data_IF_848070055637
#
_entry.id   IF_848070055637
#
_cell.length_a   1.000
_cell.length_b   1.000
_cell.length_c   1.000
_cell.angle_alpha   90.00
_cell.angle_beta   90.00
_cell.angle_gamma   90.00
#
_symmetry.space_group_name_H-M   'P 1'
#
loop_
_entity.id
_entity.type
_entity.pdbx_description
1 polymer ?
#
# COMPACT_ATOMS: atom_id res chain seq x y z
N UNK A 1 -10.19 -1.70 -7.49
CA UNK A 1 -11.62 -2.02 -7.62
C UNK A 1 -12.02 -3.14 -6.70
N UNK A 2 -12.89 -3.57 -5.79
CA UNK A 2 -12.75 -4.98 -5.56
C UNK A 2 -14.18 -5.27 -5.74
N UNK A 3 -15.05 -6.61 -5.93
CA UNK A 3 -16.02 -7.20 -6.17
C UNK A 3 -16.32 -7.87 -5.04
N UNK A 4 -17.77 -8.20 -3.84
CA UNK A 4 -18.66 -9.53 -3.65
C UNK A 4 -19.34 -9.63 -3.76
N UNK A 5 -19.91 -11.20 -4.16
CA UNK A 5 -21.32 -11.97 -4.22
C UNK A 5 -22.07 -11.42 -2.93
N UNK A 6 -23.23 -10.59 -2.51
CA UNK A 6 -24.01 -10.67 -1.32
C UNK A 6 -25.42 -11.03 -2.23
N UNK A 7 -25.69 -11.77 -1.60
CA UNK A 7 -27.63 -12.95 -2.16
C UNK A 7 -27.02 -13.01 -3.54
N UNK A 8 -27.91 -12.68 -4.73
CA UNK A 8 -27.85 -12.28 -5.93
C UNK A 8 -27.28 -11.53 -6.52
N UNK A 9 -26.88 -10.62 -5.69
CA UNK A 9 -25.95 -9.23 -5.86
C UNK A 9 -24.65 -8.97 -5.94
N UNK A 10 -24.65 -7.94 -6.92
CA UNK A 10 -22.65 -7.69 -7.01
C UNK A 10 -22.44 -6.28 -6.00
N UNK A 11 -21.67 -6.58 -5.34
CA UNK A 11 -21.12 -5.18 -4.26
C UNK A 11 -19.78 -4.96 -4.85
N UNK A 12 -20.00 -3.36 -4.99
CA UNK A 12 -18.50 -2.71 -5.78
C UNK A 12 -18.17 -2.09 -4.29
N UNK A 13 -16.82 -2.13 -4.40
CA UNK A 13 -15.92 -1.60 -2.87
C UNK A 13 -15.07 -0.79 -4.47
N UNK A 14 -14.99 0.67 -4.26
CA UNK A 14 -14.01 1.89 -5.48
C UNK A 14 -13.72 2.62 -4.66
N UNK A 15 -11.90 2.70 -4.37
CA UNK A 15 -11.74 3.62 -4.18
C UNK A 15 -10.51 4.41 -5.52
N UNK A 16 -11.05 5.85 -5.16
CA UNK A 16 -10.58 6.43 -6.12
C UNK A 16 -9.63 8.29 -5.48
N UNK A 17 -8.76 8.22 -6.30
CA UNK A 17 -7.76 9.49 -5.93
C UNK A 17 -7.37 10.78 -6.69
N UNK A 18 -7.50 12.15 -6.46
CA UNK A 18 -7.06 13.39 -6.58
C UNK A 18 -5.71 13.70 -6.01
N UNK A 19 -5.28 14.77 -6.36
CA UNK A 19 -4.13 15.02 -6.09
C UNK A 19 -4.39 15.51 -4.74
N UNK A 20 -5.37 15.48 -3.92
CA UNK A 20 -5.77 16.10 -2.80
C UNK A 20 -6.25 15.08 -2.11
N UNK A 21 -7.39 14.00 -2.69
CA UNK A 21 -8.81 13.59 -1.88
C UNK A 21 -8.44 11.92 -2.28
N UNK A 22 -9.12 11.32 -1.12
CA UNK A 22 -9.23 10.07 -1.34
C UNK A 22 -10.61 9.45 -1.39
N UNK A 23 -11.12 9.25 -2.35
CA UNK A 23 -12.60 9.01 -1.95
C UNK A 23 -12.89 7.33 -2.00
N UNK A 24 -13.79 6.70 -1.65
CA UNK A 24 -14.28 5.43 -1.41
C UNK A 24 -15.67 5.44 -1.44
N UNK A 25 -15.88 4.47 -2.61
CA UNK A 25 -17.67 4.06 -3.02
C UNK A 25 -17.46 2.78 -2.59
N UNK A 26 -18.78 2.70 -1.85
CA UNK A 26 -19.64 1.17 -1.59
C UNK A 26 -21.02 1.24 -2.33
N UNK A 27 -21.35 0.50 -2.55
CA UNK A 27 -22.90 0.03 -3.18
C UNK A 27 -23.21 -1.50 -4.18
N UNK A 28 -24.40 -1.40 -4.66
CA UNK A 28 -24.92 -2.62 -4.88
C UNK A 28 -25.61 -2.46 -5.90
N UNK A 29 -25.78 -3.17 -7.28
CA UNK A 29 -26.00 -3.30 -8.93
C UNK A 29 -25.23 -3.45 -9.79
N UNK A 30 -24.95 -2.03 -10.07
CA UNK A 30 -23.59 -2.01 -11.34
C UNK A 30 -22.80 -0.53 -11.19
N UNK A 31 -21.65 -0.48 -11.23
CA UNK A 31 -20.91 0.89 -11.49
C UNK A 31 -21.87 1.60 -11.06
N UNK A 32 -22.37 2.19 -12.69
CA UNK A 32 -23.25 3.17 -12.88
C UNK A 32 -24.20 3.86 -11.65
N UNK A 33 -25.02 2.54 -11.33
CA UNK A 33 -26.41 2.71 -10.40
C UNK A 33 -25.23 2.87 -8.85
N UNK A 34 -24.08 2.42 -8.58
CA UNK A 34 -22.99 2.93 -7.31
C UNK A 34 -23.19 4.27 -7.88
N UNK A 35 -22.15 5.02 -8.65
CA UNK A 35 -22.07 6.00 -8.61
C UNK A 35 -23.03 7.35 -8.42
N UNK A 36 -24.17 6.79 -9.33
CA UNK A 36 -25.33 7.67 -9.39
C UNK A 36 -25.97 7.43 -7.83
N UNK A 37 -25.84 6.67 -6.97
CA UNK A 37 -26.24 6.82 -5.56
C UNK A 37 -25.66 7.99 -4.81
N UNK A 38 -24.60 8.60 -5.39
CA UNK A 38 -23.71 9.15 -4.37
C UNK A 38 -24.04 11.05 -5.19
N UNK A 39 -24.94 10.85 -6.11
CA UNK A 39 -25.18 12.29 -6.09
C UNK A 39 -25.88 13.35 -5.68
N UNK A 40 -26.47 12.52 -5.06
CA UNK A 40 -28.11 12.93 -3.13
C UNK A 40 -27.27 12.37 -2.42
N UNK A 41 -26.13 11.75 -2.01
CA UNK A 41 -25.65 11.26 -0.77
C UNK A 41 -24.12 11.79 -0.46
N UNK A 42 -24.04 12.23 0.55
CA UNK A 42 -22.60 12.62 1.28
C UNK A 42 -22.16 11.45 0.91
N UNK A 43 -20.45 11.63 0.26
CA UNK A 43 -19.57 10.79 -0.31
C UNK A 43 -18.54 11.15 0.79
N UNK A 44 -17.80 10.29 1.02
CA UNK A 44 -16.67 10.19 2.38
C UNK A 44 -15.46 10.15 1.56
N UNK A 45 -14.51 10.90 1.89
CA UNK A 45 -13.24 11.37 1.90
C UNK A 45 -12.44 11.77 2.75
N UNK A 46 -10.79 11.14 2.33
CA UNK A 46 -10.32 11.81 3.10
C UNK A 46 -9.03 12.75 2.45
N UNK A 47 -9.16 14.33 3.03
CA UNK A 47 -8.00 15.39 2.29
C UNK A 47 -6.97 15.58 2.88
N UNK A 48 -5.42 15.45 1.90
CA UNK A 48 -4.08 15.98 2.08
C UNK A 48 -3.96 16.78 2.03
N UNK A 49 -3.33 17.84 2.36
CA UNK A 49 -2.76 19.11 1.74
C UNK A 49 -1.54 18.30 0.82
N UNK A 50 -1.24 19.80 0.29
CA UNK A 50 0.33 19.86 -0.65
C UNK A 50 0.48 19.48 -2.36
N UNK A 51 1.03 19.82 -3.00
CA UNK A 51 1.09 19.54 -4.36
C UNK A 51 1.83 18.35 -4.94
N UNK A 52 1.77 17.83 -5.68
CA UNK A 52 2.69 16.36 -6.35
C UNK A 52 2.39 16.67 -7.61
N UNK A 53 3.56 16.01 -8.19
CA UNK A 53 3.50 16.25 -9.87
C UNK A 53 2.58 14.86 -10.07
N UNK A 54 1.98 13.54 -9.64
CA UNK A 54 1.60 12.47 -10.31
C UNK A 54 0.98 11.98 -8.42
N UNK A 55 -0.32 11.87 -8.67
CA UNK A 55 -0.96 11.24 -7.46
C UNK A 55 -1.53 9.73 -8.11
N UNK A 56 -0.94 8.45 -6.57
CA UNK A 56 -0.75 7.31 -7.79
C UNK A 56 -2.02 6.64 -5.90
N UNK A 57 -2.48 5.55 -6.94
CA UNK A 57 -2.87 4.86 -5.69
C UNK A 57 -2.59 3.31 -5.97
N UNK A 58 -2.18 2.04 -5.37
CA UNK A 58 -1.80 0.81 -5.44
C UNK A 58 -2.18 0.25 -4.22
N UNK A 59 -2.16 -1.22 -4.61
CA UNK A 59 -2.68 -2.14 -3.86
C UNK A 59 -1.88 -3.51 -3.82
N UNK A 60 -1.66 -3.59 -2.54
CA UNK A 60 -1.16 -5.23 -2.87
C UNK A 60 -2.13 -6.04 -2.48
N UNK A 61 -2.09 -7.10 -3.50
CA UNK A 61 -3.14 -7.99 -3.83
C UNK A 61 -2.73 -9.53 -3.04
N UNK A 62 -3.40 -10.29 -1.85
CA UNK A 62 -3.01 -11.70 -1.90
C UNK A 62 -3.98 -12.95 -1.90
N UNK A 63 -3.38 -13.89 -2.66
CA UNK A 63 -4.91 -14.53 -3.40
C UNK A 63 -5.68 -13.73 -3.68
N UNK A 64 -5.67 -12.69 -4.52
CA UNK A 64 -6.56 -12.46 -5.55
C UNK A 64 -7.74 -11.34 -4.35
N UNK A 65 -7.01 -11.15 -3.54
CA UNK A 65 -7.50 -9.87 -3.05
C UNK A 65 -7.04 -8.97 -2.77
N UNK A 66 -7.26 -7.71 -2.49
CA UNK A 66 -6.51 -6.65 -2.07
C UNK A 66 -6.16 -6.55 -0.80
N UNK A 67 -5.36 -6.50 -0.36
CA UNK A 67 -5.02 -6.67 1.45
C UNK A 67 -5.03 -5.04 1.92
N UNK A 68 -4.25 -4.45 1.32
CA UNK A 68 -3.50 -3.52 1.58
C UNK A 68 -3.49 -2.22 0.24
N UNK A 69 -4.18 -0.80 0.68
CA UNK A 69 -3.67 -0.09 -0.47
C UNK A 69 -2.47 1.16 0.25
N UNK A 70 -1.78 1.87 -0.40
CA UNK A 70 -1.47 3.35 -0.42
C UNK A 70 -2.04 4.08 -1.06
N UNK A 71 -1.66 5.31 -0.98
CA UNK A 71 -2.00 7.28 -1.54
C UNK A 71 -0.88 7.59 -1.62
N UNK A 72 -0.46 7.86 -2.75
CA UNK A 72 0.78 8.72 -2.88
C UNK A 72 0.38 10.38 -2.97
N UNK A 73 0.54 11.17 -2.11
CA UNK A 73 0.01 12.26 -1.73
C UNK A 73 1.09 13.15 -1.56
N UNK A 74 0.53 14.83 -2.25
CA UNK A 74 1.74 15.70 -1.89
C UNK A 74 1.47 16.04 -0.24
N UNK A 75 1.91 15.43 1.00
CA UNK A 75 1.67 15.21 2.12
C UNK A 75 2.68 14.40 2.63
N UNK A 76 2.11 13.33 1.69
CA UNK A 76 2.81 11.79 2.55
C UNK A 76 2.48 10.36 1.84
N UNK A 77 2.31 9.44 2.66
CA UNK A 77 1.99 8.27 1.53
C UNK A 77 0.60 7.87 2.78
N UNK A 78 -0.92 7.79 2.52
CA UNK A 78 -1.84 7.66 3.61
C UNK A 78 -1.48 6.15 2.81
N UNK A 79 -1.92 5.20 4.49
CA UNK A 79 -2.46 3.66 3.60
C UNK A 79 -2.64 3.25 4.67
N UNK A 80 -3.40 1.69 4.71
CA UNK A 80 -4.23 1.05 5.36
C UNK A 80 -4.33 -0.72 4.44
N UNK A 81 -5.16 -0.73 5.54
CA UNK A 81 -5.93 -2.55 5.78
C UNK A 81 -7.39 -2.43 4.61
N UNK A 82 -7.40 -3.37 4.21
CA UNK A 82 -8.70 -3.51 3.48
C UNK A 82 -9.61 -4.64 3.52
N UNK A 83 -10.60 -4.37 4.53
CA UNK A 83 -11.80 -5.29 4.79
C UNK A 83 -12.78 -5.30 4.28
N UNK A 84 -12.97 -6.66 3.26
CA UNK A 84 -14.46 -6.18 2.35
C UNK A 84 -15.21 -7.77 3.18
N UNK A 85 -15.89 -7.25 4.41
CA UNK A 85 -16.26 -8.67 4.95
C UNK A 85 -18.00 -8.61 4.10
N UNK A 86 -18.34 -9.72 4.34
CA UNK A 86 -20.20 -10.02 4.21
C UNK A 86 -21.08 -9.51 5.57
N UNK A 87 -20.41 -9.33 6.52
CA UNK A 87 -21.01 -9.55 8.12
C UNK A 87 -20.96 -7.83 8.31
N UNK A 88 -20.85 -6.53 7.65
CA UNK A 88 -20.64 -5.24 7.94
C UNK A 88 -22.40 -5.01 7.17
N UNK A 89 -22.70 -6.07 6.05
CA UNK A 89 -24.09 -5.29 5.77
C UNK A 89 -25.13 -5.08 6.84
N UNK A 90 -24.91 -3.29 6.04
CA UNK A 90 -25.92 -2.27 6.61
C UNK A 90 -26.38 -2.03 4.67
N UNK A 91 -27.61 -2.41 4.84
CA UNK A 91 -27.75 -2.03 3.65
C UNK A 91 -27.98 -0.88 2.88
N UNK A 92 -28.04 0.34 3.66
CA UNK A 92 -27.24 1.37 3.68
C UNK A 92 -26.32 2.07 2.59
N UNK A 93 -25.07 0.55 2.28
CA UNK A 93 -23.56 0.78 1.58
C UNK A 93 -23.51 1.63 2.14
N UNK A 94 -23.11 1.83 3.31
CA UNK A 94 -22.10 3.09 4.12
C UNK A 94 -21.03 2.37 4.92
N UNK A 95 -20.35 1.43 4.19
CA UNK A 95 -19.71 0.84 4.79
C UNK A 95 -18.31 1.18 4.86
N UNK A 96 -17.45 1.69 5.47
CA UNK A 96 -15.77 1.46 6.07
C UNK A 96 -15.30 0.66 5.57
N UNK A 97 -14.93 -0.11 4.37
CA UNK A 97 -13.74 -1.14 4.36
C UNK A 97 -12.83 -0.82 4.51
N UNK A 98 -12.35 0.30 4.92
CA UNK A 98 -10.65 0.72 5.49
C UNK A 98 -10.22 0.70 7.19
N UNK A 99 -9.67 -0.44 7.61
CA UNK A 99 -8.73 -0.43 8.57
C UNK A 99 -7.40 -0.33 9.30
N UNK A 100 -6.93 -0.13 9.56
CA UNK A 100 -5.82 0.17 10.29
C UNK A 100 -4.54 1.24 9.63
N UNK A 101 -5.77 2.27 9.32
CA UNK A 101 -4.91 3.58 8.69
C UNK A 101 -3.75 3.87 9.37
N UNK A 102 -2.78 4.41 8.28
CA UNK A 102 -1.12 4.91 8.93
C UNK A 102 -1.22 6.20 7.74
N UNK A 103 0.14 6.72 8.16
CA UNK A 103 0.78 7.81 7.44
C UNK A 103 2.10 7.89 7.60
N UNK A 104 2.69 7.58 6.31
CA UNK A 104 4.39 8.10 5.96
C UNK A 104 4.38 9.76 5.46
N UNK A 105 5.18 10.28 6.57
CA UNK A 105 5.51 11.28 6.26
C UNK A 105 6.84 11.19 5.24
N UNK A 106 7.20 12.28 4.33
CA UNK A 106 8.28 12.04 3.62
C UNK A 106 9.98 12.71 4.13
N UNK A 107 9.38 13.47 5.20
CA UNK A 107 10.56 13.92 6.02
C UNK A 107 11.37 12.91 6.45
N UNK A 108 10.75 11.51 7.02
CA UNK A 108 11.67 10.50 7.09
C UNK A 108 12.48 9.80 6.15
N UNK A 109 12.60 10.73 4.79
CA UNK A 109 13.26 10.01 3.64
C UNK A 109 14.72 10.17 4.01
N UNK A 110 15.47 11.48 4.96
CA UNK A 110 16.20 11.93 5.03
C UNK A 110 16.66 13.12 3.90
N UNK A 111 15.68 12.57 2.54
CA UNK A 111 16.08 13.69 1.25
C UNK A 111 15.56 15.23 1.48
N UNK A 112 16.23 16.16 1.96
CA UNK A 112 15.65 17.46 1.88
C UNK A 112 14.07 17.91 0.76
N UNK A 113 13.19 17.64 0.78
CA UNK A 113 12.02 17.90 0.68
C UNK A 113 11.74 17.44 -1.16
N UNK A 114 12.28 16.13 -1.17
CA UNK A 114 11.64 15.49 -2.33
C UNK A 114 11.20 14.28 -2.25
N UNK A 115 10.16 14.47 -2.87
CA UNK A 115 8.78 14.04 -3.47
C UNK A 115 8.77 12.45 -3.97
N UNK A 116 8.51 11.22 -3.68
CA UNK A 116 8.75 10.22 -4.47
C UNK A 116 7.66 10.08 -5.55
N UNK A 117 8.37 10.33 -7.18
CA UNK A 117 7.70 10.28 -8.48
C UNK A 117 6.63 9.10 -8.61
N UNK A 118 6.70 8.31 -8.08
CA UNK A 118 6.13 6.64 -8.16
C UNK A 118 6.60 5.68 -6.92
N UNK A 119 5.53 4.78 -6.41
CA UNK A 119 5.65 4.00 -5.83
C UNK A 119 4.54 2.59 -5.88
N UNK A 120 5.33 1.62 -5.60
CA UNK A 120 4.68 0.38 -5.38
C UNK A 120 4.99 0.20 -3.96
N UNK A 121 2.99 -0.98 -3.70
CA UNK A 121 3.15 -1.49 -2.27
C UNK A 121 3.50 -3.64 -2.42
N UNK A 122 3.95 -3.48 -1.44
CA UNK A 122 3.81 -5.01 -0.92
C UNK A 122 3.64 -5.41 0.10
N UNK A 123 3.90 -6.19 0.78
CA UNK A 123 2.86 -6.80 1.81
C UNK A 123 3.15 -5.99 3.22
N UNK A 124 4.68 -5.65 3.14
CA UNK A 124 5.26 -5.27 4.52
C UNK A 124 6.22 -4.26 4.28
N UNK A 125 6.26 -3.47 2.59
CA UNK A 125 7.06 -2.54 2.08
C UNK A 125 6.68 -1.38 1.22
N UNK A 126 7.19 -0.17 0.94
CA UNK A 126 6.54 0.46 0.19
C UNK A 126 7.73 0.36 -0.48
N UNK A 127 7.75 0.43 -2.28
CA UNK A 127 9.17 0.38 -2.67
C UNK A 127 8.89 2.13 -3.69
N UNK A 128 9.21 2.99 -3.20
CA UNK A 128 9.34 5.04 -3.79
C UNK A 128 10.54 5.06 -4.49
N UNK A 129 10.42 5.61 -5.37
CA UNK A 129 11.28 6.14 -6.53
C UNK A 129 11.14 7.15 -5.98
N UNK A 130 12.64 8.20 -6.11
CA UNK A 130 12.82 9.05 -6.06
C UNK A 130 14.32 9.35 -6.67
N UNK A 131 14.02 10.49 -7.65
CA UNK A 131 15.17 10.52 -8.57
C UNK A 131 15.75 9.34 -9.33
N UNK A 132 16.65 8.66 -8.77
CA UNK A 132 17.33 7.61 -9.67
C UNK A 132 17.52 6.50 -8.55
N UNK A 133 16.55 6.92 -7.65
CA UNK A 133 16.99 5.84 -6.51
C UNK A 133 15.47 4.94 -6.52
N UNK A 134 15.70 3.67 -5.91
CA UNK A 134 14.55 3.09 -5.24
C UNK A 134 15.04 2.96 -3.60
N UNK A 135 13.82 3.95 -3.30
CA UNK A 135 14.16 3.00 -1.45
C UNK A 135 12.90 2.81 -1.29
N UNK A 136 13.39 1.27 -0.14
CA UNK A 136 12.64 0.19 0.44
C UNK A 136 12.17 0.97 1.75
N UNK A 137 10.67 1.31 2.15
CA UNK A 137 10.25 1.57 3.45
C UNK A 137 9.72 0.82 4.00
N UNK A 138 9.65 0.00 5.23
CA UNK A 138 8.74 -0.87 6.04
C UNK A 138 7.89 -0.16 6.39
N UNK A 139 6.38 -0.70 5.91
CA UNK A 139 5.18 0.51 6.39
C UNK A 139 5.01 0.46 8.15
N UNK A 140 5.40 -0.55 8.46
CA UNK A 140 5.05 -1.03 9.82
C UNK A 140 5.42 0.54 10.80
N UNK A 141 7.13 -0.14 10.53
CA UNK A 141 8.69 0.54 11.30
C UNK A 141 8.58 1.94 10.95
N UNK A 142 7.97 1.85 9.50
CA UNK A 142 8.38 2.94 8.78
C UNK A 142 9.80 4.05 8.71
N UNK A 143 11.03 2.71 8.70
CA UNK A 143 12.18 2.66 8.36
C UNK A 143 12.40 2.26 6.79
N UNK A 144 13.63 3.34 6.60
CA UNK A 144 13.97 2.63 5.43
C UNK A 144 15.01 1.20 5.73
N UNK A 145 14.91 0.25 4.55
CA UNK A 145 15.18 -1.27 4.89
C UNK A 145 16.48 -1.19 3.94
N UNK A 146 16.44 -0.90 2.77
CA UNK A 146 17.20 -0.91 1.58
C UNK A 146 16.76 0.69 0.64
N UNK A 147 18.09 0.72 0.44
CA UNK A 147 18.12 1.74 -1.04
C UNK A 147 18.86 0.91 -2.15
N UNK A 148 18.44 0.88 -3.43
CA UNK A 148 18.43 0.66 -4.78
C UNK A 148 18.85 1.91 -5.79
N UNK A 149 20.26 2.05 -6.20
CA UNK A 149 20.39 2.90 -7.14
C UNK A 149 20.21 1.94 -8.59
N UNK A 150 19.22 3.11 -9.38
CA UNK A 150 19.37 2.01 -10.86
C UNK A 150 20.46 2.47 -12.04
N UNK A 151 21.07 1.73 -12.58
CA UNK A 151 22.22 2.02 -13.28
C UNK A 151 21.45 2.53 -14.53
N UNK A 152 21.43 4.09 -14.57
CA UNK A 152 21.13 4.21 -15.40
C UNK A 152 21.64 3.83 -16.93
N UNK A 153 21.75 3.03 -18.19
CA UNK A 153 22.40 2.53 -19.19
C UNK A 153 22.05 3.96 -19.75
N UNK A 154 23.78 4.30 -20.84
CA UNK A 154 23.51 5.62 -21.26
C UNK A 154 22.49 5.84 -22.58
N UNK A 155 21.51 4.95 -22.76
CA UNK A 155 20.36 5.05 -23.46
C UNK A 155 19.20 5.83 -23.25
N UNK A 156 19.13 5.83 -21.98
CA UNK A 156 17.45 5.89 -20.99
C UNK A 156 18.15 7.72 -20.54
N UNK A 157 18.28 8.37 -21.08
CA UNK A 157 18.15 10.14 -21.26
C UNK A 157 16.99 10.50 -20.00
N UNK A 158 16.16 9.82 -19.31
CA UNK A 158 15.24 10.41 -18.64
C UNK A 158 15.46 9.32 -17.52
N UNK A 159 16.21 8.10 -17.24
CA UNK A 159 15.77 7.72 -16.22
C UNK A 159 14.72 6.72 -15.83
N UNK A 160 14.42 5.54 -14.65
CA UNK A 160 12.89 5.42 -14.28
C UNK A 160 12.25 6.52 -14.01
N UNK A 161 10.79 6.41 -14.77
CA UNK A 161 9.48 7.08 -14.77
C UNK A 161 8.59 6.18 -13.46
N UNK A 162 8.34 5.59 -13.53
CA UNK A 162 7.35 4.55 -12.64
C UNK A 162 7.87 2.96 -12.35
N UNK A 163 6.81 2.72 -11.13
CA UNK A 163 7.06 1.55 -10.23
C UNK A 163 5.39 0.82 -10.29
N UNK A 164 5.45 -0.28 -10.96
CA UNK A 164 4.23 -0.95 -10.14
C UNK A 164 4.30 -2.15 -9.70
N UNK A 165 3.30 -2.73 -10.02
CA UNK A 165 3.75 -4.70 -9.27
C UNK A 165 2.23 -5.52 -10.24
N UNK A 166 2.80 -6.28 -10.29
CA UNK A 166 1.81 -7.56 -11.06
C UNK A 166 1.06 -8.07 -9.91
N UNK A 167 -0.43 -7.44 -9.45
CA UNK A 167 -1.50 -8.24 -9.19
C UNK A 167 -1.07 -10.16 -8.69
N UNK A 168 -0.76 -10.29 -10.16
CA UNK A 168 -1.36 -11.81 -10.49
C UNK A 168 0.10 -12.90 -9.98
N UNK A 169 1.12 -12.09 -9.82
CA UNK A 169 2.39 -13.05 -9.61
C UNK A 169 3.53 -12.02 -8.57
N UNK A 170 3.20 -10.93 -7.97
CA UNK A 170 3.53 -10.22 -6.88
C UNK A 170 4.55 -9.81 -7.61
N UNK A 171 5.08 -9.70 -8.39
CA UNK A 171 6.87 -9.04 -8.96
C UNK A 171 6.52 -7.62 -9.20
N UNK A 172 7.54 -6.97 -8.71
CA UNK A 172 7.45 -5.39 -9.13
C UNK A 172 8.45 -5.24 -10.54
N UNK A 173 7.99 -4.19 -10.74
CA UNK A 173 8.83 -3.93 -11.90
C UNK A 173 9.15 -2.28 -12.01
N UNK A 174 10.16 -2.06 -12.42
CA UNK A 174 10.35 -0.36 -12.52
C UNK A 174 10.73 -0.18 -14.08
N UNK A 175 10.12 1.05 -14.55
CA UNK A 175 9.85 1.32 -16.29
C UNK A 175 10.41 2.71 -16.48
N UNK A 176 11.05 2.72 -17.62
CA UNK A 176 11.09 4.09 -18.78
C UNK A 176 10.72 4.49 -19.81
N UNK A 177 10.52 4.91 -20.58
CA UNK A 177 9.78 5.00 -21.71
C UNK A 177 10.14 3.74 -22.65
N UNK A 178 10.89 3.58 -22.46
CA UNK A 178 11.44 1.54 -23.34
C UNK A 178 11.52 0.74 -23.23
N UNK A 179 11.84 0.76 -21.65
CA UNK A 179 12.61 -0.37 -21.02
C UNK A 179 12.05 -0.81 -19.75
N UNK A 180 11.32 -1.97 -19.68
CA UNK A 180 10.74 -2.93 -17.94
C UNK A 180 11.91 -3.96 -17.58
N UNK A 181 12.16 -3.08 -16.20
CA UNK A 181 13.61 -4.06 -15.24
C UNK A 181 12.17 -4.60 -14.54
N UNK A 182 12.70 -5.64 -14.10
CA UNK A 182 12.06 -6.21 -12.93
C UNK A 182 13.05 -5.85 -11.49
N UNK A 183 12.16 -5.21 -10.09
CA UNK A 183 12.67 -5.40 -9.35
C UNK A 183 12.81 -6.50 -8.66
N UNK A 184 14.16 -6.82 -8.26
CA UNK A 184 14.14 -8.31 -7.23
C UNK A 184 13.58 -8.27 -6.03
N UNK A 185 13.38 -8.70 -5.33
CA UNK A 185 12.48 -9.06 -4.18
C UNK A 185 12.76 -10.39 -3.53
N UNK A 186 13.68 -10.76 -2.48
CA UNK A 186 13.70 -11.53 -1.65
C UNK A 186 13.73 -11.61 -0.02
N UNK A 187 12.89 -12.63 0.69
CA UNK A 187 12.56 -12.82 1.92
C UNK A 187 12.26 -11.62 2.57
N UNK A 188 11.24 -10.85 2.15
CA UNK A 188 10.08 -9.89 2.62
C UNK A 188 10.19 -9.58 4.16
N UNK A 189 9.51 -10.84 4.14
CA UNK A 189 9.08 -10.89 5.52
C UNK A 189 10.40 -11.52 7.12
N UNK A 190 11.65 -11.33 6.23
CA UNK A 190 12.74 -12.23 6.83
C UNK A 190 12.94 -11.42 8.66
N UNK A 191 12.50 -9.97 8.72
CA UNK A 191 13.01 -9.39 9.64
C UNK A 191 11.62 -9.10 10.64
N UNK A 192 10.18 -9.03 9.74
CA UNK A 192 9.05 -9.08 10.34
C UNK A 192 8.99 -9.49 11.63
N UNK A 193 9.69 -10.58 12.31
CA UNK A 193 9.24 -11.10 13.90
C UNK A 193 9.96 -9.85 14.30
N UNK A 194 11.14 -9.12 14.19
CA UNK A 194 11.70 -8.17 15.19
C UNK A 194 10.77 -6.98 15.01
N UNK A 195 10.46 -6.48 14.14
CA UNK A 195 9.50 -5.26 13.79
C UNK A 195 8.53 -6.03 14.98
N UNK A 196 7.56 -6.56 14.77
CA UNK A 196 6.59 -7.34 15.51
C UNK A 196 6.98 -6.98 16.80
N UNK A 197 8.10 -7.98 17.47
CA UNK A 197 8.54 -7.64 18.97
C UNK A 197 9.17 -6.39 19.51
N UNK A 198 9.12 -5.39 18.74
CA UNK A 198 9.56 -3.85 18.76
C UNK A 198 8.49 -3.22 19.40
N UNK A 199 7.38 -3.87 18.37
CA UNK A 199 5.91 -3.37 18.97
C UNK A 199 5.15 -3.88 20.00
N UNK A 200 5.74 -4.55 21.06
CA UNK A 200 5.23 -5.90 21.79
C UNK A 200 4.43 -6.43 21.51
N UNK A 201 3.68 -6.74 19.77
CA UNK A 201 3.28 -7.14 19.38
C UNK A 201 3.42 -8.77 19.20
N UNK A 202 3.78 -9.94 20.23
CA UNK A 202 4.28 -10.93 20.48
C UNK A 202 3.60 -12.11 19.85
N UNK A 203 2.22 -12.42 19.94
CA UNK A 203 1.20 -12.94 19.24
C UNK A 203 2.16 -13.08 17.35
N UNK A 204 1.96 -11.74 16.78
CA UNK A 204 2.04 -11.37 15.55
C UNK A 204 3.54 -12.27 15.27
N UNK A 205 4.59 -11.29 16.00
CA UNK A 205 5.98 -11.33 15.89
C UNK A 205 6.41 -13.07 16.29
N UNK A 206 5.85 -13.79 16.86
CA UNK A 206 5.52 -15.53 16.74
C UNK A 206 5.59 -15.80 15.41
N UNK A 207 4.42 -15.74 14.50
CA UNK A 207 3.99 -15.90 13.55
C UNK A 207 4.88 -15.64 12.38
N UNK A 208 5.48 -14.52 12.77
CA UNK A 208 6.64 -14.42 11.90
C UNK A 208 7.48 -15.24 12.00
N UNK A 209 8.07 -15.91 13.13
CA UNK A 209 9.20 -16.69 13.00
C UNK A 209 10.07 -17.88 12.41
N UNK A 210 10.78 -17.67 11.68
CA UNK A 210 11.09 -18.92 10.42
C UNK A 210 11.94 -19.72 11.39
N UNK A 211 12.62 -19.35 12.59
CA UNK A 211 13.57 -20.49 13.31
C UNK A 211 13.13 -20.16 14.98
N UNK A 212 13.87 -21.18 15.95
CA UNK A 212 13.34 -21.31 17.37
C UNK A 212 14.05 -20.66 18.06
N UNK A 213 15.15 -20.11 17.31
CA UNK A 213 16.10 -18.87 17.78
C UNK A 213 15.41 -17.50 17.90
N UNK A 214 14.92 -17.24 16.76
CA UNK A 214 13.88 -16.10 16.98
C UNK A 214 12.35 -16.52 18.04
N UNK A 215 12.16 -17.55 18.28
CA UNK A 215 10.91 -17.81 18.92
C UNK A 215 11.41 -17.63 20.13
N UNK A 216 12.54 -17.91 20.44
CA UNK A 216 12.95 -17.95 21.87
C UNK A 216 13.50 -16.56 22.55
N UNK A 217 13.66 -15.66 21.25
CA UNK A 217 14.42 -14.24 21.56
C UNK A 217 12.93 -13.74 22.06
N UNK A 218 11.76 -14.48 21.28
CA UNK A 218 10.47 -13.26 21.36
C UNK A 218 10.17 -13.56 22.98
N UNK A 219 9.89 -15.21 23.08
CA UNK A 219 9.52 -15.52 24.53
C UNK A 219 10.42 -14.71 25.77
N UNK A 220 11.66 -14.98 25.52
CA UNK A 220 12.65 -14.17 26.58
C UNK A 220 11.98 -12.54 26.61
N UNK A 221 11.54 -11.76 25.92
CA UNK A 221 10.97 -10.65 26.15
C UNK A 221 9.58 -10.14 26.63
N UNK A 222 9.20 -11.31 26.13
CA UNK A 222 7.34 -11.45 26.83
C UNK A 222 7.46 -11.76 27.80
N UNK A 223 7.83 -12.32 28.92
CA UNK A 223 7.89 -12.57 30.33
C UNK A 223 8.95 -11.91 31.10
N UNK A 224 9.79 -10.65 30.48
CA UNK A 224 10.16 -9.17 31.16
C UNK A 224 9.11 -8.22 30.97
#
# INVERSE_FOLDING_TARGET
METAVVGNATRYYVMAVTPTRLYSFTGIGSLETVFASYTDRAIHFMELPGEIPNSELHFFIKQRRAKHFGWLSGAGIYYGELNFGAQHSSTSGDENFVENKGFFDYSKLGDSNIKPSSFAVSEFHFLLLIEDKIKVVNRISQQIVEELVVDNTPESSKGIIGLCSDASTGVFYAFDETSIFQVSTSDEGRDMWQVYLDMKAYAVALSHCLNPFQRDQVYLVQVM
#
